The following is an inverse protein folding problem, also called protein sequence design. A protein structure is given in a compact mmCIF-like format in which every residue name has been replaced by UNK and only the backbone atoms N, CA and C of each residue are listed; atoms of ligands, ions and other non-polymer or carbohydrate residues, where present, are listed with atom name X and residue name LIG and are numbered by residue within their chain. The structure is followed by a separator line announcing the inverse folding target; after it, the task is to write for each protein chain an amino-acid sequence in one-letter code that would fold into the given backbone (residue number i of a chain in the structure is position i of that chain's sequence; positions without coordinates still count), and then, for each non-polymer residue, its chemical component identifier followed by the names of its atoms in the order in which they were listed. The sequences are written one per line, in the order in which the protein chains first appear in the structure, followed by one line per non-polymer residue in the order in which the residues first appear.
data_IF_012800780564
#
_entry.id   IF_012800780564
#
_cell.length_a   1.000
_cell.length_b   1.000
_cell.length_c   1.000
_cell.angle_alpha   90.00
_cell.angle_beta   90.00
_cell.angle_gamma   90.00
#
_symmetry.space_group_name_H-M   'P 1'
#
loop_
_entity.id
_entity.type
_entity.pdbx_description
1 polymer ?
#
# COMPACT_ATOMS: atom_id res chain seq x y z
N UNK A 1 39.23 -23.14 21.41
CA UNK A 1 38.45 -22.13 21.88
C UNK A 1 37.87 -20.92 21.29
N UNK A 2 37.14 -20.45 20.54
CA UNK A 2 36.43 -19.04 19.81
C UNK A 2 36.14 -18.26 21.10
N UNK A 3 35.93 -17.38 21.68
CA UNK A 3 35.61 -16.79 22.77
C UNK A 3 34.73 -15.52 21.22
N UNK A 4 33.22 -16.60 21.61
CA UNK A 4 31.95 -15.43 20.77
C UNK A 4 32.08 -13.87 21.60
N UNK A 5 32.52 -13.57 21.08
CA UNK A 5 32.82 -11.65 21.10
C UNK A 5 31.44 -11.44 21.77
N UNK A 6 31.12 -10.98 22.95
CA UNK A 6 29.63 -10.62 23.40
C UNK A 6 29.66 -9.30 23.03
N UNK A 7 28.21 -9.12 22.44
CA UNK A 7 27.80 -8.01 22.09
C UNK A 7 28.21 -6.92 23.01
N UNK A 8 28.34 -5.52 22.81
CA UNK A 8 28.85 -4.70 23.72
C UNK A 8 27.12 -4.40 23.97
N UNK A 9 26.92 -3.65 25.44
CA UNK A 9 26.11 -3.59 25.87
C UNK A 9 24.69 -2.78 25.23
N UNK A 10 25.23 -1.83 24.38
CA UNK A 10 24.22 -0.91 23.90
C UNK A 10 24.02 -1.94 22.59
N UNK A 11 24.70 -2.69 21.74
CA UNK A 11 25.09 -3.11 20.51
C UNK A 11 23.42 -4.58 21.07
N UNK A 12 23.51 -5.00 22.05
CA UNK A 12 22.70 -5.99 22.54
C UNK A 12 21.41 -5.30 23.00
N UNK A 13 21.32 -3.95 23.50
CA UNK A 13 19.94 -3.36 23.29
C UNK A 13 19.68 -3.06 22.49
N UNK A 14 20.12 -2.58 21.28
CA UNK A 14 19.81 -2.22 19.76
C UNK A 14 19.35 -3.79 19.04
N UNK A 15 19.80 -4.88 19.07
CA UNK A 15 18.91 -5.73 18.60
C UNK A 15 18.23 -6.39 19.29
N UNK A 16 17.94 -6.39 20.15
CA UNK A 16 16.52 -6.21 21.24
C UNK A 16 15.34 -5.74 20.54
N UNK A 17 15.56 -4.29 20.66
CA UNK A 17 14.98 -3.76 19.58
C UNK A 17 14.65 -4.05 18.61
N UNK A 18 15.36 -4.30 17.53
CA UNK A 18 14.74 -4.37 16.25
C UNK A 18 14.19 -5.59 16.56
N UNK A 19 14.26 -6.99 17.33
CA UNK A 19 13.86 -8.04 16.92
C UNK A 19 12.30 -7.63 17.25
N UNK A 20 12.30 -7.40 18.71
CA UNK A 20 10.48 -6.68 18.96
C UNK A 20 10.05 -5.73 18.14
N UNK A 21 10.62 -4.94 17.10
CA UNK A 21 9.83 -3.87 16.38
C UNK A 21 10.01 -4.87 14.87
N UNK A 22 10.38 -5.79 14.60
CA UNK A 22 10.28 -6.66 13.31
C UNK A 22 8.88 -7.92 13.76
N UNK A 23 8.85 -8.21 15.57
CA UNK A 23 7.81 -8.88 15.58
C UNK A 23 6.37 -8.12 15.55
N UNK A 24 6.36 -7.13 16.48
CA UNK A 24 5.20 -6.53 16.58
C UNK A 24 5.12 -5.84 15.41
N UNK A 25 5.82 -4.80 15.43
CA UNK A 25 5.53 -4.11 13.76
C UNK A 25 5.16 -2.90 14.15
N UNK A 26 4.38 -2.29 15.50
CA UNK A 26 3.89 -1.27 16.15
C UNK A 26 3.59 -1.50 17.62
N UNK A 27 4.66 -0.51 18.03
CA UNK A 27 4.40 -0.62 19.66
C UNK A 27 4.44 0.20 20.49
N UNK A 28 3.95 0.23 21.68
CA UNK A 28 4.15 2.00 22.27
C UNK A 28 5.49 1.68 23.40
N UNK A 29 5.97 2.84 23.68
CA UNK A 29 7.03 3.35 23.91
C UNK A 29 7.97 2.37 25.55
N UNK A 30 6.38 2.39 26.00
CA UNK A 30 6.33 1.67 27.58
C UNK A 30 6.69 0.49 27.40
N UNK A 31 5.98 -0.54 26.40
CA UNK A 31 5.78 -1.65 25.97
C UNK A 31 7.42 -2.34 25.88
N UNK A 32 7.62 -1.58 24.80
CA UNK A 32 9.28 -1.87 24.24
C UNK A 32 10.33 -1.88 25.21
N UNK A 33 9.91 -1.17 26.24
CA UNK A 33 11.03 -0.82 27.28
C UNK A 33 10.68 -2.48 28.55
N UNK A 34 9.62 -2.49 28.59
CA UNK A 34 9.35 -3.60 29.83
C UNK A 34 9.57 -4.96 28.78
N UNK A 35 9.59 -5.40 27.03
CA UNK A 35 9.94 -6.37 26.16
C UNK A 35 11.57 -6.31 26.03
N UNK A 36 11.98 -5.26 25.90
CA UNK A 36 13.57 -5.26 26.05
C UNK A 36 14.28 -5.55 27.57
N UNK A 37 13.49 -5.22 28.43
CA UNK A 37 14.28 -5.62 30.25
C UNK A 37 13.70 -7.30 29.90
N UNK A 38 12.62 -7.80 29.32
CA UNK A 38 12.57 -9.24 29.38
C UNK A 38 13.55 -10.14 28.28
N UNK A 39 13.62 -9.44 27.80
CA UNK A 39 14.50 -10.42 26.71
C UNK A 39 16.35 -10.29 26.83
N UNK A 40 16.58 -8.80 27.85
CA UNK A 40 17.78 -8.94 28.55
C UNK A 40 17.84 -9.95 29.98
N UNK A 41 16.61 -10.45 30.20
CA UNK A 41 16.46 -11.20 31.76
C UNK A 41 16.71 -10.39 32.76
N UNK A 42 16.38 -8.86 33.12
CA UNK A 42 16.66 -8.15 33.37
C UNK A 42 15.31 -7.33 34.42
N UNK A 43 14.14 -7.91 34.03
CA UNK A 43 12.75 -7.47 34.16
C UNK A 43 12.53 -7.55 36.12
N UNK A 44 13.34 -8.42 36.60
CA UNK A 44 12.98 -8.52 37.74
C UNK A 44 14.17 -7.70 38.59
N UNK A 45 14.96 -7.15 37.86
CA UNK A 45 16.15 -6.02 38.84
C UNK A 45 15.65 -4.81 38.69
N UNK A 46 15.00 -4.26 39.32
CA UNK A 46 14.61 -2.76 39.43
C UNK A 46 15.87 -1.71 39.41
N UNK A 47 17.13 -2.35 40.07
CA UNK A 47 18.13 -1.56 39.77
C UNK A 47 18.76 -0.67 38.91
N UNK A 48 18.97 -2.03 37.55
CA UNK A 48 19.19 -1.42 36.15
C UNK A 48 18.45 -1.05 35.38
N UNK A 49 17.40 -1.04 35.97
CA UNK A 49 16.06 -0.40 34.77
C UNK A 49 16.20 0.77 34.20
N UNK A 50 17.08 1.75 35.14
CA UNK A 50 16.63 3.01 34.87
C UNK A 50 18.16 3.11 33.97
N UNK A 51 19.06 2.55 33.97
CA UNK A 51 20.18 2.16 32.79
C UNK A 51 19.78 1.79 31.91
N UNK A 52 19.24 0.74 31.80
CA UNK A 52 18.62 0.13 30.40
C UNK A 52 17.30 0.89 29.68
N UNK A 53 16.84 1.86 30.43
CA UNK A 53 16.01 2.69 30.05
C UNK A 53 16.53 3.87 29.14
N UNK A 54 17.76 4.32 29.92
CA UNK A 54 18.34 5.44 29.14
C UNK A 54 19.07 5.16 28.22
N UNK A 55 19.59 3.86 28.18
CA UNK A 55 19.99 3.08 26.63
C UNK A 55 19.24 2.84 26.17
N UNK A 56 18.03 2.84 26.26
CA UNK A 56 16.66 2.10 25.32
C UNK A 56 16.47 3.52 24.35
N UNK A 57 16.52 4.40 25.50
CA UNK A 57 16.62 6.44 24.56
C UNK A 57 17.65 6.70 23.72
N UNK A 58 18.66 6.37 23.79
CA UNK A 58 20.08 6.72 23.30
C UNK A 58 19.87 5.67 21.83
N UNK A 59 19.55 4.59 21.80
CA UNK A 59 18.86 4.29 20.97
C UNK A 59 17.77 4.24 19.96
N UNK A 60 16.75 4.36 20.54
CA UNK A 60 15.46 5.06 19.51
C UNK A 60 15.55 6.35 19.23
N UNK A 61 16.68 7.15 19.67
CA UNK A 61 17.18 8.04 19.07
C UNK A 61 17.50 8.29 17.64
N UNK A 62 18.85 7.46 18.08
CA UNK A 62 19.82 7.00 16.18
C UNK A 62 18.69 6.46 15.65
N UNK A 63 17.49 5.61 15.68
CA UNK A 63 16.93 5.03 15.33
C UNK A 63 15.97 5.92 14.40
N UNK A 64 15.38 6.68 14.80
CA UNK A 64 14.43 7.88 14.60
C UNK A 64 15.65 8.89 13.73
N UNK A 65 16.50 9.13 13.71
CA UNK A 65 17.34 9.95 13.48
C UNK A 65 17.92 9.54 12.13
N UNK A 66 18.45 7.81 11.80
CA UNK A 66 18.26 6.85 10.59
C UNK A 66 17.01 6.49 9.48
N UNK A 67 15.70 7.61 10.33
CA UNK A 67 14.34 6.40 9.87
C UNK A 67 14.08 5.39 9.53
N UNK A 68 14.77 4.69 10.44
CA UNK A 68 14.67 3.23 10.67
C UNK A 68 13.14 2.96 11.71
N UNK A 69 12.87 3.52 12.56
CA UNK A 69 11.75 4.39 13.38
C UNK A 69 10.92 5.35 13.20
N UNK A 70 9.19 5.66 13.41
CA UNK A 70 9.13 6.32 13.59
C UNK A 70 8.06 6.26 14.68
N UNK A 71 7.69 7.86 15.34
CA UNK A 71 7.33 7.76 16.66
C UNK A 71 6.23 9.02 16.37
N UNK A 72 5.12 8.67 17.35
CA UNK A 72 3.87 9.69 16.89
C UNK A 72 3.49 9.08 18.00
N UNK A 73 2.72 10.09 19.02
CA UNK A 73 2.04 10.12 20.54
C UNK A 73 2.65 8.71 21.09
N UNK A 74 4.20 8.62 21.39
CA UNK A 74 4.57 7.59 22.22
C UNK A 74 4.53 6.15 21.31
N UNK A 75 3.68 6.31 20.32
CA UNK A 75 3.94 4.87 19.70
C UNK A 75 4.87 5.15 18.77
N UNK A 76 5.42 3.38 18.32
CA UNK A 76 6.45 3.73 17.63
C UNK A 76 6.36 2.53 16.58
N UNK A 77 6.47 3.07 15.00
CA UNK A 77 6.33 2.47 14.07
C UNK A 77 7.75 1.68 13.53
N UNK A 78 7.32 0.62 13.15
CA UNK A 78 8.67 0.03 12.15
C UNK A 78 8.46 0.22 10.54
N UNK A 79 9.86 1.11 10.20
CA UNK A 79 10.04 1.60 9.04
C UNK A 79 11.42 0.14 7.81
N UNK A 80 11.54 -0.11 8.88
CA UNK A 80 12.86 -0.95 8.31
C UNK A 80 13.99 -0.62 7.68
N UNK A 81 14.96 -1.14 7.37
CA UNK A 81 16.16 -0.36 7.18
C UNK A 81 16.56 0.12 5.74
N UNK A 82 16.99 1.01 5.66
CA UNK A 82 16.96 1.35 4.29
C UNK A 82 17.64 0.61 3.41
N UNK A 83 16.93 0.04 1.98
CA UNK A 83 17.55 -0.86 1.24
C UNK A 83 17.88 -0.32 -0.19
N UNK A 84 18.34 -0.84 -0.68
CA UNK A 84 18.78 -0.18 -2.05
C UNK A 84 17.49 1.06 -2.37
N UNK A 85 16.32 0.66 -2.26
CA UNK A 85 15.42 0.61 -3.02
C UNK A 85 14.96 2.45 -2.17
N UNK A 86 15.21 2.73 -1.15
CA UNK A 86 15.22 3.82 -0.50
C UNK A 86 16.15 5.34 -0.38
N UNK A 87 16.75 5.77 -1.23
CA UNK A 87 17.11 7.03 -0.90
C UNK A 87 15.90 8.48 -1.42
N UNK A 88 15.04 8.49 -0.70
CA UNK A 88 14.01 9.62 -0.82
C UNK A 88 15.31 10.74 -0.75
N UNK A 89 16.35 11.55 -1.38
CA UNK A 89 16.68 12.83 -1.45
C UNK A 89 16.03 13.78 -1.99
N UNK A 90 14.68 13.87 -1.94
CA UNK A 90 13.71 14.81 -2.09
C UNK A 90 13.15 15.97 -1.53
N UNK A 91 14.02 15.94 -0.16
CA UNK A 91 12.95 16.72 1.17
C UNK A 91 14.53 17.50 1.36
N UNK A 92 14.61 18.22 0.49
CA UNK A 92 14.76 19.63 0.36
C UNK A 92 14.26 20.73 -0.62
N UNK A 93 13.53 20.49 -0.55
CA UNK A 93 12.49 21.97 -1.17
C UNK A 93 11.18 21.99 -0.65
N UNK A 94 10.73 23.65 0.13
CA UNK A 94 9.87 23.39 0.52
C UNK A 94 9.30 23.15 1.76
N UNK A 95 8.46 24.15 2.80
CA UNK A 95 7.77 24.05 3.80
C UNK A 95 6.75 24.01 3.70
N UNK A 96 5.92 23.00 4.54
CA UNK A 96 4.23 22.87 4.98
C UNK A 96 3.58 22.05 3.45
N UNK A 97 3.78 20.59 3.88
CA UNK A 97 2.44 20.02 3.65
C UNK A 97 2.49 18.75 4.89
N UNK A 98 1.65 18.96 5.66
CA UNK A 98 0.97 17.92 7.14
C UNK A 98 0.16 16.89 5.66
N UNK A 99 0.72 16.08 5.53
CA UNK A 99 -0.41 15.28 4.57
C UNK A 99 -0.61 13.90 5.57
N UNK A 100 -1.75 14.23 6.28
CA UNK A 100 -3.01 13.23 6.94
C UNK A 100 -2.46 11.56 6.75
N UNK A 101 -2.04 11.00 6.62
CA UNK A 101 -2.18 9.36 6.75
C UNK A 101 -3.28 9.09 6.11
N UNK A 102 -2.86 8.32 4.82
CA UNK A 102 -4.54 7.35 4.30
C UNK A 102 -3.50 6.10 4.46
N UNK A 103 -3.17 5.32 5.64
CA UNK A 103 -2.88 4.31 5.63
C UNK A 103 -4.07 3.24 4.76
N UNK A 104 -3.57 2.93 3.31
CA UNK A 104 -4.25 1.70 2.59
C UNK A 104 -3.84 1.52 3.10
N UNK A 105 -4.38 -0.36 3.64
CA UNK A 105 -4.31 -1.58 3.93
C UNK A 105 -4.28 -1.90 2.69
N UNK A 106 -3.59 -1.94 1.66
CA UNK A 106 -3.55 -3.07 1.05
C UNK A 106 -2.59 -4.15 1.59
N UNK A 107 -3.14 -5.04 1.80
CA UNK A 107 -2.83 -6.79 2.10
C UNK A 107 -2.26 -6.69 0.41
N UNK A 108 -0.81 -6.67 0.42
CA UNK A 108 0.17 -7.14 -0.70
C UNK A 108 0.07 -8.38 -0.89
N UNK A 109 -0.46 -9.23 -0.93
CA UNK A 109 0.06 -10.75 -0.95
C UNK A 109 1.30 -11.11 -2.02
N UNK A 110 2.03 -10.18 -1.85
CA UNK A 110 3.66 -10.67 -2.81
C UNK A 110 4.06 -11.45 -1.88
N UNK A 111 4.04 -12.91 -2.41
CA UNK A 111 4.37 -13.87 -2.12
C UNK A 111 6.23 -13.88 -2.06
N UNK A 112 6.59 -14.37 -0.99
CA UNK A 112 8.31 -13.91 -1.06
C UNK A 112 8.83 -14.92 -1.41
N UNK A 113 8.04 -15.69 -2.67
CA UNK A 113 9.02 -16.50 -3.33
C UNK A 113 8.82 -16.29 -4.80
N UNK A 114 8.56 -15.02 -5.69
CA UNK A 114 7.84 -14.10 -6.65
C UNK A 114 9.21 -14.30 -7.55
N UNK A 115 10.68 -14.55 -6.99
CA UNK A 115 11.21 -14.34 -7.30
C UNK A 115 12.38 -14.97 -6.82
N UNK A 116 12.66 -16.42 -6.85
CA UNK A 116 13.69 -17.06 -5.73
C UNK A 116 14.75 -16.57 -6.45
N UNK A 117 15.93 -16.78 -5.92
CA UNK A 117 17.48 -16.76 -6.94
C UNK A 117 17.75 -17.60 -7.50
N UNK A 118 16.77 -19.06 -7.04
CA UNK A 118 16.77 -20.32 -8.04
C UNK A 118 15.96 -20.69 -9.54
N UNK A 119 15.34 -19.60 -9.54
CA UNK A 119 14.35 -19.19 -10.72
C UNK A 119 15.40 -18.26 -11.74
N UNK A 120 15.55 -17.61 -11.15
CA UNK A 120 17.07 -16.64 -12.27
C UNK A 120 17.97 -17.43 -12.45
N UNK A 121 18.72 -18.29 -11.45
CA UNK A 121 19.82 -19.02 -12.02
C UNK A 121 19.36 -19.96 -12.97
N UNK A 122 18.40 -20.84 -13.06
CA UNK A 122 17.93 -21.77 -14.00
C UNK A 122 16.54 -21.27 -14.82
N UNK A 123 15.92 -20.17 -14.92
CA UNK A 123 15.42 -19.90 -16.20
C UNK A 123 15.40 -19.74 -17.13
N UNK A 124 14.75 -20.73 -18.26
CA UNK A 124 14.69 -20.60 -19.58
C UNK A 124 14.60 -19.13 -20.13
N UNK A 125 14.98 -18.02 -21.24
CA UNK A 125 14.85 -17.17 -22.05
C UNK A 125 13.03 -17.04 -22.41
N UNK A 126 11.90 -18.33 -22.55
CA UNK A 126 10.91 -18.36 -22.79
C UNK A 126 9.87 -17.98 -21.40
N UNK A 127 10.53 -18.96 -20.05
CA UNK A 127 10.30 -18.30 -19.09
C UNK A 127 10.09 -17.38 -18.32
N UNK A 128 11.35 -16.33 -18.81
CA UNK A 128 11.61 -14.90 -18.54
C UNK A 128 10.66 -13.90 -18.94
N UNK A 129 10.47 -14.09 -20.25
CA UNK A 129 9.37 -13.40 -21.18
C UNK A 129 7.96 -13.63 -21.33
N UNK A 130 7.43 -15.06 -20.69
CA UNK A 130 6.28 -14.72 -20.41
C UNK A 130 6.28 -14.31 -18.58
N UNK A 131 7.21 -14.18 -17.95
CA UNK A 131 6.97 -13.61 -16.52
C UNK A 131 6.50 -11.95 -16.92
N UNK A 132 8.11 -11.86 -18.04
CA UNK A 132 7.81 -10.29 -18.44
C UNK A 132 6.71 -9.66 -19.10
N UNK A 133 6.06 -10.39 -19.91
CA UNK A 133 5.11 -10.55 -20.61
C UNK A 133 3.73 -9.95 -18.87
N UNK A 134 3.45 -11.02 -18.20
CA UNK A 134 2.75 -10.88 -17.07
C UNK A 134 2.97 -9.71 -16.29
N UNK A 135 4.21 -9.70 -15.81
CA UNK A 135 4.43 -8.08 -15.07
C UNK A 135 3.89 -7.10 -15.69
N UNK A 136 3.76 -6.73 -17.15
CA UNK A 136 3.85 -5.81 -17.83
C UNK A 136 1.98 -5.79 -18.11
N UNK A 137 1.39 -6.96 -18.13
CA UNK A 137 0.02 -6.68 -17.82
C UNK A 137 -0.17 -6.44 -16.59
N UNK A 138 0.19 -6.41 -15.75
CA UNK A 138 -0.23 -6.33 -14.19
C UNK A 138 0.12 -4.42 -13.87
N UNK A 139 1.24 -4.25 -14.66
CA UNK A 139 1.61 -2.64 -14.66
C UNK A 139 0.60 -1.74 -15.16
N UNK A 140 -0.09 -2.02 -15.95
CA UNK A 140 -0.63 -1.83 -17.66
C UNK A 140 -2.40 -1.53 -16.13
N UNK A 141 -2.65 -2.67 -15.48
CA UNK A 141 -3.73 -2.53 -14.76
C UNK A 141 -3.80 -1.49 -13.69
N UNK A 142 -2.63 -1.51 -12.83
CA UNK A 142 -2.09 -0.49 -11.72
C UNK A 142 -2.20 0.83 -12.23
N UNK A 143 -1.17 1.42 -13.80
CA UNK A 143 -1.77 2.21 -14.18
C UNK A 143 -3.18 2.89 -14.58
N UNK A 144 -4.10 1.93 -15.05
CA UNK A 144 -5.71 2.17 -15.08
C UNK A 144 -5.77 2.57 -13.83
N UNK A 145 -5.65 1.69 -12.77
CA UNK A 145 -6.30 2.25 -11.56
C UNK A 145 -5.66 3.81 -11.05
N UNK A 146 -4.51 3.68 -11.32
CA UNK A 146 -3.86 5.14 -10.54
C UNK A 146 -4.52 6.09 -11.15
N UNK A 147 -4.75 6.41 -12.52
CA UNK A 147 -5.75 6.95 -13.71
C UNK A 147 -7.00 7.45 -13.18
N UNK A 148 -7.40 6.19 -12.93
CA UNK A 148 -9.23 6.06 -12.09
C UNK A 148 -8.94 7.00 -10.62
N UNK A 149 -8.09 6.98 -9.85
CA UNK A 149 -8.05 7.69 -8.68
C UNK A 149 -7.93 9.07 -8.64
N UNK A 150 -6.61 9.51 -9.55
CA UNK A 150 -6.28 10.65 -9.70
C UNK A 150 -7.41 11.51 -10.81
N UNK A 151 -8.32 11.27 -11.22
CA UNK A 151 -9.81 11.76 -11.75
C UNK A 151 -10.94 12.05 -10.65
N UNK A 152 -11.05 11.18 -9.81
CA UNK A 152 -11.84 11.40 -8.89
C UNK A 152 -11.25 11.78 -7.64
N UNK A 153 -9.93 12.13 -7.46
CA UNK A 153 -9.21 13.36 -6.80
C UNK A 153 -8.76 14.79 -7.28
N UNK A 154 -9.24 14.70 -8.36
CA UNK A 154 -9.06 15.76 -9.04
C UNK A 154 -10.18 16.81 -9.41
N UNK A 155 -11.26 15.85 -9.42
CA UNK A 155 -12.54 16.86 -9.56
C UNK A 155 -13.44 17.16 -8.30
N UNK A 156 -13.39 18.18 -7.92
CA UNK A 156 -14.30 18.87 -6.94
C UNK A 156 -15.60 18.52 -7.24
N UNK A 157 -16.90 18.26 -6.68
CA UNK A 157 -17.94 17.68 -6.86
C UNK A 157 -19.09 19.35 -7.03
N UNK A 158 -19.22 19.71 -8.66
CA UNK A 158 -20.11 20.21 -8.76
C UNK A 158 -21.87 20.52 -7.56
N UNK A 159 -21.90 21.55 -6.69
CA UNK A 159 -23.07 21.40 -6.31
C UNK A 159 -24.57 21.06 -7.17
N UNK A 160 -25.26 20.44 -7.07
CA UNK A 160 -26.17 19.48 -8.25
C UNK A 160 -26.15 18.56 -9.08
N UNK A 161 -25.04 17.72 -9.39
CA UNK A 161 -25.05 16.89 -10.18
C UNK A 161 -25.42 15.56 -9.54
N UNK A 162 -26.44 14.23 -10.63
CA UNK A 162 -26.31 13.47 -10.09
C UNK A 162 -25.01 12.48 -9.95
N UNK A 163 -24.92 11.91 -8.92
CA UNK A 163 -24.01 11.31 -8.91
C UNK A 163 -24.73 9.79 -8.84
N UNK A 164 -23.62 9.15 -10.32
CA UNK A 164 -23.73 7.62 -10.71
C UNK A 164 -22.83 7.05 -9.54
N UNK A 165 -23.32 5.96 -9.08
CA UNK A 165 -22.65 4.89 -7.92
C UNK A 165 -21.57 3.77 -9.04
N UNK A 166 -20.66 3.78 -8.66
CA UNK A 166 -19.18 2.51 -9.29
C UNK A 166 -19.65 1.34 -8.60
N UNK A 167 -19.62 0.24 -9.45
CA UNK A 167 -19.55 0.08 -10.53
C UNK A 167 -20.25 0.45 -12.04
N UNK A 168 -20.25 0.92 -12.95
CA UNK A 168 -21.56 0.94 -14.48
C UNK A 168 -20.89 0.78 -15.65
N UNK A 169 -22.03 0.59 -16.37
CA UNK A 169 -21.55 0.09 -17.44
C UNK A 169 -22.46 1.34 -18.63
N UNK A 170 -22.48 1.89 -19.69
CA UNK A 170 -22.61 2.37 -20.43
C UNK A 170 -22.97 1.98 -21.64
N UNK A 171 -24.06 1.53 -21.62
CA UNK A 171 -25.07 1.09 -23.32
C UNK A 171 -24.82 2.78 -23.53
N UNK A 172 -24.24 3.13 -24.82
CA UNK A 172 -24.76 3.99 -25.81
C UNK A 172 -25.41 3.91 -27.34
N UNK A 173 -25.56 4.44 -27.62
CA UNK A 173 -26.40 4.15 -29.06
C UNK A 173 -27.19 5.23 -29.35
N UNK A 174 -26.81 5.62 -31.16
CA UNK A 174 -27.02 6.59 -32.04
C UNK A 174 -28.27 6.74 -32.69
N UNK A 175 -29.25 5.87 -32.40
CA UNK A 175 -30.67 5.77 -32.64
C UNK A 175 -31.52 6.53 -31.44
N UNK A 176 -32.49 7.20 -31.64
CA UNK A 176 -33.21 7.55 -30.71
C UNK A 176 -34.59 6.70 -30.56
N UNK A 177 -34.59 5.75 -31.21
CA UNK A 177 -35.88 4.34 -31.14
C UNK A 177 -35.55 3.36 -30.37
N UNK A 178 -34.63 3.69 -29.70
CA UNK A 178 -33.92 2.58 -28.36
C UNK A 178 -35.01 2.46 -27.20
N UNK A 179 -35.18 0.95 -26.95
CA UNK A 179 -36.02 1.14 -25.83
C UNK A 179 -35.33 0.28 -24.77
N UNK A 180 -35.56 0.25 -23.34
CA UNK A 180 -35.43 -0.84 -22.38
C UNK A 180 -36.57 -0.95 -22.03
N UNK A 181 -36.66 -2.85 -22.52
CA UNK A 181 -37.64 -3.51 -21.92
C UNK A 181 -37.50 -4.10 -20.31
N UNK A 182 -37.86 -3.63 -19.49
CA UNK A 182 -38.32 -4.32 -17.99
C UNK A 182 -38.98 -5.68 -17.90
N UNK A 183 -39.03 -6.88 -17.71
CA UNK A 183 -39.58 -7.93 -17.91
C UNK A 183 -41.23 -7.38 -16.55
N UNK A 184 -42.18 -7.40 -16.79
CA UNK A 184 -43.67 -7.26 -16.38
C UNK A 184 -43.58 -7.89 -14.85
N UNK A 185 -42.80 -9.19 -14.99
CA UNK A 185 -43.08 -10.20 -13.66
C UNK A 185 -41.36 -9.95 -12.00
N UNK A 186 -40.68 -8.61 -12.84
CA UNK A 186 -39.61 -8.34 -10.86
C UNK A 186 -40.59 -8.01 -10.11
N UNK A 187 -40.75 -8.82 -9.37
CA UNK A 187 -40.91 -8.88 -7.81
C UNK A 187 -39.31 -8.75 -7.25
N UNK A 188 -39.44 -7.77 -7.20
CA UNK A 188 -37.85 -7.38 -6.52
C UNK A 188 -36.44 -7.99 -6.76
N UNK A 189 -36.26 -8.75 -7.92
CA UNK A 189 -35.27 -8.87 -7.99
C UNK A 189 -35.18 -8.82 -9.68
N UNK A 190 -34.49 -7.52 -10.22
CA UNK A 190 -34.61 -7.17 -11.66
C UNK A 190 -33.00 -8.37 -11.93
N UNK A 191 -33.26 -9.30 -12.15
CA UNK A 191 -31.98 -10.15 -13.06
C UNK A 191 -31.57 -9.50 -13.78
N UNK A 192 -32.89 -9.49 -15.22
CA UNK A 192 -32.91 -9.64 -16.30
C UNK A 192 -33.36 -8.27 -17.06
N UNK A 193 -32.59 -7.33 -17.80
CA UNK A 193 -32.82 -6.30 -18.81
C UNK A 193 -32.86 -6.63 -20.02
N UNK A 194 -33.90 -6.12 -21.08
CA UNK A 194 -34.15 -6.35 -22.12
C UNK A 194 -33.46 -4.89 -22.88
N UNK A 195 -32.91 -5.05 -23.88
CA UNK A 195 -32.42 -3.40 -24.67
C UNK A 195 -33.05 -3.89 -25.97
N UNK A 196 -33.76 -3.23 -26.45
CA UNK A 196 -34.02 -3.16 -28.08
C UNK A 196 -33.22 -1.93 -28.67
N UNK A 197 -32.64 -2.47 -29.37
CA UNK A 197 -31.80 -1.35 -29.84
C UNK A 197 -31.84 -1.42 -31.42
N UNK A 198 -31.67 -0.25 -32.19
CA UNK A 198 -31.88 -0.42 -33.80
C UNK A 198 -31.00 -0.54 -34.28
N UNK A 199 -30.58 -0.97 -35.50
CA UNK A 199 -29.79 -1.56 -36.45
C UNK A 199 -28.73 -0.93 -36.36
N UNK A 200 -28.20 0.57 -36.11
CA UNK A 200 -27.23 1.12 -35.77
C UNK A 200 -26.26 0.58 -34.64
N UNK A 201 -24.55 0.52 -34.90
CA UNK A 201 -24.27 0.05 -33.99
C UNK A 201 -24.34 0.51 -32.22
N UNK A 202 -23.71 -0.35 -31.69
CA UNK A 202 -24.15 -0.41 -29.90
C UNK A 202 -22.38 -0.05 -29.37
N UNK A 203 -22.23 0.75 -29.03
CA UNK A 203 -21.43 0.91 -27.90
C UNK A 203 -21.36 0.44 -26.51
N UNK A 204 -20.79 -0.17 -26.43
CA UNK A 204 -20.82 -0.68 -24.41
C UNK A 204 -19.16 -0.41 -23.85
N UNK A 205 -19.82 0.86 -23.17
CA UNK A 205 -18.30 0.76 -22.11
C UNK A 205 -18.59 0.62 -20.98
N UNK A 206 -17.66 -0.03 -20.17
CA UNK A 206 -17.26 0.26 -18.70
C UNK A 206 -16.79 1.72 -17.97
N UNK A 207 -16.77 1.56 -16.73
CA UNK A 207 -16.50 2.57 -15.93
C UNK A 207 -15.02 2.95 -16.54
N UNK A 208 -13.91 2.25 -16.22
CA UNK A 208 -12.39 2.25 -16.33
C UNK A 208 -12.16 2.43 -17.60
N UNK A 209 -12.92 2.02 -19.07
CA UNK A 209 -13.04 2.98 -20.21
C UNK A 209 -12.84 4.09 -20.27
N UNK A 210 -14.19 4.29 -19.73
CA UNK A 210 -15.01 5.73 -19.96
C UNK A 210 -14.17 7.08 -19.16
N UNK A 211 -13.60 6.52 -18.02
CA UNK A 211 -12.27 7.09 -17.33
C UNK A 211 -11.52 7.15 -17.74
N UNK A 212 -10.56 6.38 -18.70
CA UNK A 212 -9.47 6.32 -19.30
C UNK A 212 -9.46 7.39 -20.71
N UNK A 213 -10.58 7.38 -21.49
CA UNK A 213 -11.28 8.29 -22.26
C UNK A 213 -10.93 9.93 -21.95
N UNK A 214 -12.05 10.43 -20.93
CA UNK A 214 -11.91 11.00 -20.41
C UNK A 214 -10.64 11.70 -19.76
N UNK A 215 -9.64 10.72 -19.17
CA UNK A 215 -8.68 11.22 -18.62
C UNK A 215 -7.35 11.88 -20.40
N UNK A 216 -7.41 11.18 -21.29
CA UNK A 216 -6.93 11.09 -22.23
C UNK A 216 -7.63 12.55 -22.82
N UNK A 217 -8.66 13.08 -23.05
CA UNK A 217 -9.29 14.07 -23.60
C UNK A 217 -8.80 15.19 -22.41
N UNK A 218 -8.51 15.40 -21.22
CA UNK A 218 -8.03 16.55 -20.08
C UNK A 218 -6.64 16.78 -20.89
N UNK A 219 -5.84 16.20 -21.59
CA UNK A 219 -4.33 16.66 -21.87
C UNK A 219 -4.36 17.18 -22.96
N UNK A 220 -5.22 17.20 -23.63
CA UNK A 220 -5.28 17.71 -24.98
C UNK A 220 -5.48 19.69 -24.36
#
# INVERSE_FOLDING_TARGET
MQQVDKPGFLASITQHIRDSMYEFGIMKQTDLEQEVLARLGMLEDEAKHNTVKRRIYDALSTFLALNILQKQDKTLYWRGFPGPETFNTSILSSPSVQTKEIVLKEESECDPNFLSEEFLNNASADDLNSKLEELNTEIQQIEQKINFYDFFLNKKPEEGEQMVKLPFTVCATRDQKSSVLLPQNCGQDTRKVGLVLGKEGVTLMRDEQIIASLVEDWQE
#
